data_IF_408070159016
#
_entry.id   IF_408070159016
#
_cell.length_a   1.000
_cell.length_b   1.000
_cell.length_c   1.000
_cell.angle_alpha   90.00
_cell.angle_beta   90.00
_cell.angle_gamma   90.00
#
_symmetry.space_group_name_H-M   'P 1'
#
loop_
_entity.id
_entity.type
_entity.pdbx_description
1 polymer ?
#
# COMPACT_ATOMS: atom_id res chain seq x y z
N UNK A 1 -18.84 47.38 -36.92
CA UNK A 1 -19.37 45.95 -35.87
C UNK A 1 -17.67 44.88 -36.72
N UNK A 2 -17.17 44.80 -35.54
CA UNK A 2 -15.88 43.89 -35.74
C UNK A 2 -16.13 42.76 -36.96
N UNK A 3 -15.07 42.20 -37.36
CA UNK A 3 -15.09 41.70 -38.80
C UNK A 3 -15.50 40.17 -37.66
N UNK A 4 -16.44 40.18 -37.37
CA UNK A 4 -16.65 38.34 -37.23
C UNK A 4 -15.81 37.05 -38.45
N UNK A 5 -15.77 37.66 -39.13
CA UNK A 5 -14.97 36.47 -40.47
C UNK A 5 -14.13 36.26 -39.81
N UNK A 6 -12.84 37.47 -39.49
CA UNK A 6 -11.46 37.26 -39.20
C UNK A 6 -11.55 35.84 -37.68
N UNK A 7 -12.74 35.87 -37.22
CA UNK A 7 -12.56 35.27 -35.89
C UNK A 7 -12.97 33.79 -36.28
N UNK A 8 -14.17 33.38 -37.13
CA UNK A 8 -14.35 32.06 -37.69
C UNK A 8 -12.89 31.38 -38.31
N UNK A 9 -12.30 32.16 -38.97
CA UNK A 9 -11.00 31.65 -39.40
C UNK A 9 -9.85 31.24 -38.65
N UNK A 10 -9.94 32.29 -37.50
CA UNK A 10 -8.28 31.65 -37.12
C UNK A 10 -9.34 30.78 -35.48
N UNK A 11 -10.26 30.50 -35.14
CA UNK A 11 -10.96 29.65 -34.86
C UNK A 11 -10.37 28.26 -34.44
N UNK A 12 -10.21 27.33 -35.99
CA UNK A 12 -9.48 26.50 -35.92
C UNK A 12 -8.13 25.97 -35.54
N UNK A 13 -6.67 27.14 -35.75
CA UNK A 13 -5.55 27.15 -35.40
C UNK A 13 -5.86 27.12 -33.80
N UNK A 14 -6.40 28.00 -33.97
CA UNK A 14 -6.97 28.40 -31.64
C UNK A 14 -6.74 26.81 -31.24
N UNK A 15 -7.91 26.24 -31.37
CA UNK A 15 -8.36 24.88 -30.87
C UNK A 15 -6.91 23.94 -30.85
N UNK A 16 -6.40 23.85 -32.27
CA UNK A 16 -5.25 23.04 -32.62
C UNK A 16 -3.99 23.33 -31.20
N UNK A 17 -3.90 23.92 -31.08
CA UNK A 17 -2.60 24.82 -30.19
C UNK A 17 -2.75 24.71 -28.73
N UNK A 18 -4.49 24.86 -28.39
CA UNK A 18 -5.07 24.25 -26.73
C UNK A 18 -4.74 22.80 -26.60
N UNK A 19 -4.49 21.42 -27.61
CA UNK A 19 -4.26 20.18 -26.94
C UNK A 19 -2.67 20.40 -26.92
N UNK A 20 -1.56 20.89 -27.63
CA UNK A 20 0.03 20.94 -27.72
C UNK A 20 0.02 22.20 -26.45
N UNK A 21 -0.70 22.61 -25.99
CA UNK A 21 -0.35 24.10 -24.95
C UNK A 21 -0.89 23.14 -23.63
N UNK A 22 -1.90 21.98 -24.03
CA UNK A 22 -2.50 21.15 -22.61
C UNK A 22 -1.00 20.00 -22.10
N UNK A 23 -0.86 19.32 -23.22
CA UNK A 23 0.33 18.46 -22.74
C UNK A 23 1.83 18.98 -22.38
N UNK A 24 1.82 20.54 -22.97
CA UNK A 24 3.18 21.13 -22.67
C UNK A 24 3.15 21.40 -21.26
N UNK A 25 1.39 21.90 -20.89
CA UNK A 25 1.44 22.34 -19.39
C UNK A 25 1.81 20.98 -18.57
N UNK A 26 1.32 20.19 -18.55
CA UNK A 26 1.34 18.65 -18.21
C UNK A 26 2.27 18.40 -18.01
N UNK A 27 3.27 18.63 -18.59
CA UNK A 27 4.93 17.91 -18.76
C UNK A 27 5.34 18.93 -17.64
N UNK A 28 4.98 20.55 -17.90
CA UNK A 28 6.07 21.23 -17.50
C UNK A 28 5.76 21.28 -15.88
N UNK A 29 4.78 21.14 -15.55
CA UNK A 29 3.84 20.64 -14.06
C UNK A 29 4.84 19.71 -13.48
N UNK A 30 4.65 18.44 -14.20
CA UNK A 30 5.08 17.00 -14.15
C UNK A 30 7.13 17.48 -13.66
N UNK A 31 7.80 18.02 -14.55
CA UNK A 31 8.78 18.51 -14.17
C UNK A 31 9.36 19.63 -13.02
N UNK A 32 8.14 20.30 -13.06
CA UNK A 32 8.45 21.41 -11.58
C UNK A 32 8.33 21.31 -10.78
N UNK A 33 6.91 19.87 -10.38
CA UNK A 33 6.59 19.92 -9.37
C UNK A 33 6.91 18.37 -8.92
N UNK A 34 7.39 17.40 -9.70
CA UNK A 34 7.54 15.95 -9.49
C UNK A 34 9.40 15.72 -9.60
N UNK A 35 9.96 16.09 -11.02
CA UNK A 35 11.44 15.82 -11.00
C UNK A 35 12.49 16.69 -10.63
N UNK A 36 12.45 18.06 -10.93
CA UNK A 36 12.98 18.88 -10.35
C UNK A 36 13.43 18.92 -8.58
N UNK A 37 12.00 18.84 -7.79
CA UNK A 37 12.43 18.65 -6.29
C UNK A 37 13.25 17.36 -5.83
N UNK A 38 13.44 16.17 -6.59
CA UNK A 38 13.29 14.99 -6.41
C UNK A 38 15.05 15.54 -6.87
N UNK A 39 15.26 15.41 -8.13
CA UNK A 39 17.19 15.08 -8.63
C UNK A 39 17.77 16.60 -7.31
N UNK A 40 17.03 18.18 -6.54
CA UNK A 40 17.44 18.38 -5.43
C UNK A 40 17.44 17.96 -4.58
N UNK A 41 16.71 16.94 -4.41
CA UNK A 41 16.96 16.06 -2.66
C UNK A 41 18.04 15.23 -2.56
N UNK A 42 18.10 14.40 -3.71
CA UNK A 42 19.36 13.81 -4.88
C UNK A 42 20.40 14.22 -4.28
N UNK A 43 20.91 15.61 -5.19
CA UNK A 43 22.13 16.21 -4.63
C UNK A 43 22.48 16.75 -3.51
N UNK A 44 21.10 16.96 -2.65
CA UNK A 44 21.67 17.46 -1.48
C UNK A 44 22.28 16.46 -0.50
N UNK A 45 21.06 15.29 -0.63
CA UNK A 45 22.11 13.79 0.04
C UNK A 45 23.11 13.52 -0.19
N UNK A 46 23.38 13.75 -1.78
CA UNK A 46 25.05 13.16 -1.84
C UNK A 46 26.23 14.32 -1.53
N UNK A 47 25.61 15.56 -1.43
CA UNK A 47 26.17 16.35 -0.75
C UNK A 47 26.51 16.36 0.64
N UNK A 48 25.49 16.02 1.20
CA UNK A 48 25.72 15.74 2.35
C UNK A 48 26.47 14.52 2.99
N UNK A 49 26.80 13.45 2.25
CA UNK A 49 27.58 12.08 1.95
C UNK A 49 28.94 13.08 2.47
N UNK A 50 29.22 13.69 1.03
CA UNK A 50 30.87 14.58 0.52
C UNK A 50 30.91 14.88 1.71
N UNK A 51 30.23 15.63 2.60
CA UNK A 51 30.72 16.53 3.91
C UNK A 51 30.93 15.87 5.26
N UNK A 52 30.07 14.63 5.06
CA UNK A 52 30.64 13.58 5.84
C UNK A 52 31.79 12.73 5.87
N UNK A 53 31.75 12.26 5.10
CA UNK A 53 33.38 12.02 4.15
C UNK A 53 34.81 12.51 4.54
N UNK A 54 34.34 14.02 3.73
CA UNK A 54 35.62 15.06 3.72
C UNK A 54 35.83 15.31 5.42
N UNK A 55 35.17 15.09 6.47
CA UNK A 55 34.96 15.69 8.13
C UNK A 55 35.47 14.38 8.88
N UNK A 56 35.39 13.50 8.47
CA UNK A 56 35.42 12.21 8.73
C UNK A 56 37.21 11.99 10.08
N UNK A 57 37.05 12.12 10.96
CA UNK A 57 38.28 12.24 11.40
C UNK A 57 38.93 13.64 11.95
N UNK A 58 38.04 14.34 11.46
CA UNK A 58 38.33 16.38 11.83
C UNK A 58 37.95 15.91 12.87
N UNK A 59 38.49 16.54 14.58
CA UNK A 59 38.17 17.23 15.11
C UNK A 59 37.67 18.48 15.18
N UNK A 60 36.38 18.83 14.78
CA UNK A 60 35.66 20.45 14.41
C UNK A 60 34.85 20.30 16.18
N UNK A 61 34.92 21.44 16.68
CA UNK A 61 34.00 21.46 18.32
C UNK A 61 32.23 21.24 18.02
N UNK A 62 31.71 21.65 16.98
CA UNK A 62 30.53 20.57 16.08
C UNK A 62 30.48 19.80 15.07
N UNK A 63 30.14 18.87 15.33
CA UNK A 63 29.83 17.56 14.03
C UNK A 63 29.13 18.15 13.03
N UNK A 64 29.66 18.41 11.17
CA UNK A 64 28.93 19.01 10.78
C UNK A 64 27.46 18.72 10.41
N UNK A 65 27.24 17.26 10.52
CA UNK A 65 25.87 16.97 10.81
C UNK A 65 24.64 17.46 11.54
N UNK A 66 25.18 18.53 12.92
CA UNK A 66 24.80 18.71 13.63
C UNK A 66 23.90 20.04 12.92
N UNK A 67 23.89 20.65 12.08
CA UNK A 67 23.65 21.60 11.27
C UNK A 67 22.01 21.25 10.68
N UNK A 68 20.95 22.23 11.21
CA UNK A 68 20.01 22.00 10.61
C UNK A 68 19.39 21.85 9.11
N UNK A 69 20.59 22.81 8.24
CA UNK A 69 20.10 22.73 6.87
C UNK A 69 21.32 21.25 6.23
N UNK A 70 21.98 20.48 6.99
CA UNK A 70 22.92 19.41 6.60
C UNK A 70 22.32 18.85 5.68
N UNK A 71 21.02 17.82 5.46
CA UNK A 71 20.26 17.68 4.53
C UNK A 71 19.72 18.30 3.39
N UNK A 72 19.65 19.43 3.83
CA UNK A 72 18.98 20.54 2.74
C UNK A 72 17.21 21.04 2.92
N UNK A 73 17.29 21.95 2.13
CA UNK A 73 16.01 22.58 2.69
C UNK A 73 14.78 21.83 3.07
N UNK A 74 14.18 21.09 1.91
CA UNK A 74 13.31 20.16 1.74
C UNK A 74 13.33 19.54 2.76
N UNK A 75 14.40 18.62 3.13
CA UNK A 75 14.63 17.52 4.32
C UNK A 75 14.42 18.25 5.51
N UNK A 76 14.61 19.33 5.64
CA UNK A 76 14.98 20.25 7.05
C UNK A 76 14.65 20.05 8.34
N UNK A 77 13.01 19.52 7.93
CA UNK A 77 11.92 19.17 8.95
C UNK A 77 11.88 17.65 9.55
N UNK A 78 11.95 16.66 8.59
CA UNK A 78 12.61 15.43 8.68
C UNK A 78 13.88 15.29 9.46
N UNK A 79 15.25 15.91 9.51
CA UNK A 79 15.85 16.51 9.79
C UNK A 79 16.28 16.80 11.12
N UNK A 80 15.69 17.82 11.62
CA UNK A 80 15.33 18.57 12.88
C UNK A 80 14.81 17.74 13.67
N UNK A 81 13.94 16.54 13.43
CA UNK A 81 13.31 15.86 14.06
C UNK A 81 14.08 14.58 14.56
N UNK A 82 14.48 14.45 13.48
CA UNK A 82 15.92 13.50 13.83
C UNK A 82 16.88 14.06 14.67
N UNK A 83 17.12 15.33 15.31
CA UNK A 83 18.71 16.05 15.51
C UNK A 83 17.53 16.12 17.40
N UNK A 84 16.44 16.36 17.09
CA UNK A 84 16.06 16.18 18.49
C UNK A 84 15.40 14.93 19.19
N UNK A 85 15.25 14.14 18.48
CA UNK A 85 14.89 12.90 19.22
C UNK A 85 16.42 12.47 19.61
N UNK A 86 17.29 12.27 18.25
CA UNK A 86 18.45 11.33 18.89
C UNK A 86 19.33 12.63 19.97
N UNK A 87 18.87 13.39 20.27
CA UNK A 87 19.61 14.21 21.10
C UNK A 87 18.86 14.00 22.66
N UNK A 88 17.39 12.92 22.24
CA UNK A 88 16.32 12.97 23.90
C UNK A 88 17.07 11.35 24.61
N UNK A 89 17.77 10.91 23.67
CA UNK A 89 17.76 8.88 22.80
C UNK A 89 18.37 8.74 23.54
N UNK A 90 19.92 9.79 23.10
CA UNK A 90 21.15 9.60 23.38
C UNK A 90 21.29 10.04 25.09
N UNK A 91 20.76 11.14 25.56
CA UNK A 91 20.60 11.15 27.24
C UNK A 91 19.92 9.44 27.75
N UNK A 92 19.40 8.96 27.03
CA UNK A 92 18.73 7.06 27.51
C UNK A 92 19.39 6.88 27.16
N UNK A 93 20.39 6.42 26.52
CA UNK A 93 20.71 5.43 26.13
C UNK A 93 21.00 5.02 25.47
N UNK A 94 19.55 5.31 24.27
CA UNK A 94 18.91 4.31 23.59
C UNK A 94 18.98 4.69 21.91
N UNK A 95 19.57 3.11 21.23
CA UNK A 95 19.45 3.75 19.81
C UNK A 95 18.71 4.60 19.16
N UNK A 96 19.17 5.33 18.03
CA UNK A 96 18.36 6.52 16.90
C UNK A 96 18.52 5.50 15.71
N UNK A 97 17.81 5.29 14.85
CA UNK A 97 17.85 4.68 13.21
C UNK A 97 18.15 6.28 12.81
N UNK A 98 18.17 6.78 12.00
CA UNK A 98 18.54 8.07 10.89
C UNK A 98 17.51 7.58 9.85
N UNK A 99 16.77 6.16 9.42
CA UNK A 99 16.42 5.57 8.23
C UNK A 99 14.81 5.88 9.09
N UNK A 100 14.50 5.98 10.30
CA UNK A 100 13.32 6.36 10.29
C UNK A 100 12.49 7.88 10.27
N UNK A 101 13.78 8.93 10.47
CA UNK A 101 13.39 10.22 9.39
C UNK A 101 13.71 10.43 7.99
N UNK A 102 14.82 9.69 7.72
CA UNK A 102 15.14 10.16 6.30
C UNK A 102 15.11 8.35 5.34
N UNK A 103 13.89 8.21 4.49
CA UNK A 103 13.56 7.49 4.31
C UNK A 103 12.92 7.26 3.06
N UNK A 104 12.88 6.32 1.84
CA UNK A 104 12.30 6.78 1.02
C UNK A 104 10.80 7.69 0.94
N UNK A 105 9.52 7.34 1.71
CA UNK A 105 8.80 7.86 1.59
C UNK A 105 8.59 9.40 2.26
N UNK A 106 9.81 10.08 2.71
CA UNK A 106 10.41 11.33 3.54
C UNK A 106 10.67 12.18 2.02
N UNK A 107 11.21 11.48 1.21
CA UNK A 107 11.75 11.83 -0.49
C UNK A 107 10.94 12.00 -1.07
N UNK A 108 10.20 10.48 -1.59
CA UNK A 108 9.00 10.13 -3.41
C UNK A 108 7.69 10.68 -2.60
N UNK A 109 7.10 10.78 -1.79
CA UNK A 109 6.43 11.63 -1.42
C UNK A 109 6.12 12.52 -0.29
N UNK A 110 6.90 13.64 0.03
CA UNK A 110 6.65 14.44 0.65
C UNK A 110 7.17 15.64 -0.94
N UNK A 111 8.43 15.88 -0.82
CA UNK A 111 9.20 16.83 -2.09
C UNK A 111 8.82 16.18 -3.50
N UNK A 112 8.79 14.95 -3.79
CA UNK A 112 8.47 14.40 -5.31
C UNK A 112 7.47 14.26 -5.78
N UNK A 113 6.10 14.47 -4.66
CA UNK A 113 4.55 14.04 -5.01
C UNK A 113 5.04 12.83 -6.04
N UNK A 114 5.14 11.22 -5.42
CA UNK A 114 4.98 10.77 -6.16
C UNK A 114 3.72 10.05 -7.15
N UNK A 115 2.58 10.42 -6.21
CA UNK A 115 1.45 10.44 -6.29
C UNK A 115 0.56 11.22 -8.11
N UNK A 116 1.58 12.57 -7.95
CA UNK A 116 0.98 13.17 -9.16
C UNK A 116 2.40 12.91 -10.15
N UNK A 117 3.22 12.36 -10.22
CA UNK A 117 4.35 11.90 -10.92
C UNK A 117 4.24 10.56 -11.93
N UNK A 118 3.06 9.59 -10.80
CA UNK A 118 2.27 8.36 -11.63
C UNK A 118 0.96 8.47 -12.12
N UNK A 119 0.30 9.90 -12.22
CA UNK A 119 -0.67 10.23 -13.39
C UNK A 119 -0.26 11.06 -14.20
N UNK A 120 0.96 11.91 -14.13
CA UNK A 120 1.62 12.79 -15.36
C UNK A 120 0.84 11.73 -16.64
N UNK A 121 1.88 10.94 -16.48
CA UNK A 121 2.04 9.84 -18.23
C UNK A 121 0.60 9.86 -18.47
N UNK A 122 -0.33 8.87 -17.70
CA UNK A 122 -1.81 8.37 -17.60
C UNK A 122 -2.42 9.72 -18.94
N UNK A 123 -2.45 11.04 -18.17
CA UNK A 123 -2.77 12.31 -18.23
C UNK A 123 -2.40 13.12 -20.10
N UNK A 124 -1.15 12.69 -20.16
CA UNK A 124 -0.20 12.93 -21.28
C UNK A 124 -0.56 11.97 -22.44
N UNK A 125 -0.96 10.80 -22.25
CA UNK A 125 -1.54 9.73 -22.81
C UNK A 125 -2.83 9.82 -23.91
N UNK A 126 -3.57 10.22 -22.68
CA UNK A 126 -5.12 10.35 -22.37
C UNK A 126 -5.01 11.94 -23.62
N UNK A 127 -4.34 13.17 -23.21
CA UNK A 127 -4.25 14.20 -23.50
C UNK A 127 -4.13 13.72 -25.87
N UNK A 128 -3.39 12.81 -25.54
CA UNK A 128 -2.89 12.82 -27.26
C UNK A 128 -3.92 11.93 -27.76
N UNK A 129 -4.87 10.82 -27.29
CA UNK A 129 -6.02 10.61 -27.54
C UNK A 129 -7.05 11.06 -27.79
N UNK A 130 -7.58 12.16 -26.95
CA UNK A 130 -7.97 13.22 -27.14
C UNK A 130 -8.09 14.20 -27.92
N UNK A 131 -7.22 14.53 -28.33
CA UNK A 131 -6.58 15.80 -29.60
C UNK A 131 -7.20 14.51 -30.92
N UNK A 132 -6.65 13.51 -30.99
CA UNK A 132 -6.95 12.56 -32.23
C UNK A 132 -8.49 12.41 -32.62
N UNK A 133 -8.83 12.68 -31.29
CA UNK A 133 -10.45 12.37 -31.62
C UNK A 133 -11.13 13.43 -32.18
N UNK A 134 -10.66 14.92 -31.44
CA UNK A 134 -10.57 16.20 -32.22
C UNK A 134 -10.38 16.35 -33.72
N UNK A 135 -9.16 15.66 -34.14
CA UNK A 135 -8.64 16.02 -35.27
C UNK A 135 -9.51 15.06 -36.39
N UNK A 136 -9.80 13.66 -36.20
CA UNK A 136 -10.40 13.23 -37.03
C UNK A 136 -12.08 13.97 -37.05
N UNK A 137 -12.57 13.77 -36.04
CA UNK A 137 -13.85 14.66 -35.69
C UNK A 137 -14.12 15.85 -36.77
N UNK A 138 -13.35 16.62 -36.61
CA UNK A 138 -12.91 18.17 -37.79
C UNK A 138 -12.70 17.50 -39.29
N UNK A 139 -11.76 16.48 -38.70
CA UNK A 139 -11.57 16.43 -40.80
C UNK A 139 -12.74 15.42 -41.14
N UNK A 140 -13.61 14.74 -40.41
CA UNK A 140 -14.87 14.41 -41.21
C UNK A 140 -15.88 15.30 -41.45
N UNK A 141 -16.07 16.17 -40.15
CA UNK A 141 -17.27 17.30 -40.62
C UNK A 141 -16.83 18.00 -41.78
N UNK A 142 -15.89 18.29 -42.35
CA UNK A 142 -16.35 18.94 -43.85
C UNK A 142 -16.42 18.01 -44.95
N UNK A 143 -16.76 16.97 -45.18
CA UNK A 143 -16.93 15.86 -46.30
C UNK A 143 -18.34 15.80 -46.09
N UNK A 144 -19.07 16.56 -47.43
CA UNK A 144 -20.23 16.47 -47.41
C UNK A 144 -20.36 14.94 -48.57
N UNK A 145 -21.07 14.23 -48.52
CA UNK A 145 -21.16 12.99 -49.21
C UNK A 145 -22.58 13.01 -50.28
N UNK A 146 -23.22 13.82 -50.45
CA UNK A 146 -24.10 14.58 -51.21
C UNK A 146 -23.81 15.00 -52.69
N UNK A 147 -22.28 15.30 -52.58
CA UNK A 147 -21.81 16.15 -53.82
C UNK A 147 -20.42 15.38 -54.25
N UNK A 148 -20.05 14.64 -54.93
CA UNK A 148 -19.12 14.63 -55.57
C UNK A 148 -17.58 15.47 -55.95
N UNK A 149 -18.20 16.79 -56.40
CA UNK A 149 -17.38 18.21 -56.41
C UNK A 149 -17.04 18.57 -54.69
N UNK A 150 -18.03 18.65 -54.05
CA UNK A 150 -17.67 18.78 -52.50
C UNK A 150 -16.70 17.88 -51.61
N UNK A 151 -17.10 16.99 -52.68
CA UNK A 151 -16.22 15.91 -51.39
C UNK A 151 -14.51 15.79 -52.02
N UNK A 152 -14.17 16.17 -52.74
CA UNK A 152 -12.94 16.66 -53.23
C UNK A 152 -12.53 17.65 -52.93
N UNK A 153 -13.26 18.62 -52.84
CA UNK A 153 -12.88 19.99 -51.59
C UNK A 153 -12.57 19.81 -50.51
N UNK A 154 -13.25 18.81 -49.59
CA UNK A 154 -12.93 18.12 -47.71
C UNK A 154 -11.89 17.52 -48.11
N UNK A 155 -11.34 17.04 -49.00
CA UNK A 155 -10.11 16.20 -49.15
C UNK A 155 -8.87 16.98 -48.24
N UNK A 156 -8.45 17.89 -49.02
CA UNK A 156 -7.20 18.61 -48.09
C UNK A 156 -7.73 19.19 -46.21
N UNK A 157 -8.72 19.39 -46.44
CA UNK A 157 -9.69 19.45 -44.68
C UNK A 157 -9.25 18.52 -44.32
N UNK A 158 -9.45 16.90 -44.53
CA UNK A 158 -9.32 15.72 -43.88
C UNK A 158 -8.07 15.55 -43.36
N UNK A 159 -7.34 15.62 -44.65
CA UNK A 159 -5.40 15.35 -44.27
C UNK A 159 -5.08 16.24 -43.12
N UNK A 160 -5.76 17.93 -43.28
CA UNK A 160 -4.90 18.65 -42.22
C UNK A 160 -5.57 18.05 -40.61
N UNK A 161 -7.34 17.29 -40.57
CA UNK A 161 -7.56 16.93 -39.27
C UNK A 161 -6.69 15.95 -39.48
N UNK A 162 -6.31 15.00 -39.75
CA UNK A 162 -5.93 13.84 -39.87
C UNK A 162 -4.02 13.90 -39.17
N UNK A 163 -3.55 15.13 -39.79
CA UNK A 163 -2.31 15.50 -39.63
C UNK A 163 -2.29 16.05 -38.73
N UNK A 164 -3.03 16.60 -37.71
CA UNK A 164 -3.35 16.94 -36.22
C UNK A 164 -3.38 15.86 -34.96
N UNK A 165 -4.50 14.88 -35.80
CA UNK A 165 -4.73 14.09 -35.20
C UNK A 165 -3.68 12.66 -34.47
N UNK A 166 -2.40 12.69 -35.62
CA UNK A 166 -1.02 12.18 -35.57
C UNK A 166 -0.70 12.82 -35.05
N UNK A 167 -0.09 14.12 -35.47
CA UNK A 167 0.86 14.61 -33.95
C UNK A 167 0.61 15.05 -32.66
N UNK A 168 -0.95 15.23 -32.40
CA UNK A 168 -1.28 15.12 -30.89
C UNK A 168 -0.91 14.22 -30.09
N UNK A 169 -1.18 13.10 -31.24
CA UNK A 169 -1.26 11.35 -30.60
C UNK A 169 0.85 10.84 -30.30
N UNK A 170 1.47 11.30 -31.22
CA UNK A 170 2.46 11.43 -30.80
C UNK A 170 3.32 12.10 -29.71
N UNK A 171 2.83 13.08 -29.84
CA UNK A 171 3.93 14.23 -28.52
C UNK A 171 2.62 13.87 -27.39
N UNK A 172 1.53 13.02 -27.35
CA UNK A 172 1.18 12.69 -25.96
C UNK A 172 1.91 11.84 -25.42
N UNK A 173 2.23 10.53 -26.53
CA UNK A 173 2.99 9.04 -25.91
C UNK A 173 4.17 9.37 -26.02
N UNK A 174 5.34 10.05 -26.72
CA UNK A 174 6.45 10.67 -26.18
C UNK A 174 7.05 11.55 -24.94
N UNK A 175 6.07 12.43 -24.93
CA UNK A 175 6.06 12.80 -23.78
C UNK A 175 5.44 12.64 -22.27
N UNK A 176 4.98 11.15 -22.33
CA UNK A 176 4.50 10.56 -21.17
C UNK A 176 5.78 9.40 -21.51
N UNK A 177 6.25 9.23 -22.52
CA UNK A 177 7.41 7.93 -22.31
C UNK A 177 8.39 8.34 -21.77
N UNK A 178 9.13 9.41 -22.42
CA UNK A 178 10.38 10.42 -21.62
C UNK A 178 10.11 10.84 -20.10
N UNK A 179 8.93 11.28 -20.06
CA UNK A 179 8.65 11.73 -18.30
C UNK A 179 8.24 10.23 -17.55
N UNK A 180 8.16 9.40 -17.79
CA UNK A 180 8.04 8.07 -17.40
C UNK A 180 9.02 7.45 -16.95
N UNK A 181 10.38 7.34 -18.15
CA UNK A 181 11.78 6.98 -18.05
C UNK A 181 12.37 7.88 -17.14
N UNK A 182 12.18 9.48 -17.13
CA UNK A 182 12.82 10.20 -16.64
C UNK A 182 12.90 9.95 -14.92
N UNK A 183 11.50 9.80 -14.51
CA UNK A 183 10.65 9.21 -13.14
C UNK A 183 11.29 8.64 -13.12
N UNK A 184 10.99 7.52 -13.53
CA UNK A 184 12.00 5.95 -12.72
C UNK A 184 13.40 6.06 -12.73
N UNK A 185 13.89 7.03 -13.68
CA UNK A 185 15.49 6.80 -13.42
C UNK A 185 16.21 7.83 -12.19
N UNK A 186 15.07 8.63 -12.01
CA UNK A 186 15.39 10.45 -10.59
C UNK A 186 15.20 9.05 -9.52
N UNK A 187 13.64 8.46 -9.56
CA UNK A 187 13.43 7.48 -8.18
C UNK A 187 14.26 6.68 -7.89
N UNK A 188 15.14 5.94 -8.51
CA UNK A 188 16.16 5.27 -8.98
C UNK A 188 17.26 5.93 -8.40
N UNK A 189 17.90 6.67 -8.67
CA UNK A 189 18.64 7.57 -8.14
C UNK A 189 18.46 8.02 -6.76
N UNK A 190 17.65 8.65 -6.29
CA UNK A 190 17.15 8.61 -4.99
C UNK A 190 17.59 7.72 -3.78
N UNK A 191 16.30 6.65 -4.31
CA UNK A 191 16.19 5.12 -3.33
C UNK A 191 18.24 5.27 -2.96
N UNK A 192 19.17 4.99 -4.03
CA UNK A 192 20.66 4.78 -3.86
C UNK A 192 21.04 5.92 -3.10
N UNK A 193 21.07 7.12 -2.97
CA UNK A 193 21.56 8.36 -2.65
C UNK A 193 20.80 8.32 -0.95
N UNK A 194 19.49 7.67 -0.58
CA UNK A 194 18.81 7.78 0.60
C UNK A 194 19.98 6.64 1.43
N UNK A 195 20.01 5.56 0.56
CA UNK A 195 20.39 3.87 1.01
C UNK A 195 22.30 4.66 1.65
N UNK A 196 23.30 4.65 0.34
CA UNK A 196 24.47 5.68 0.29
C UNK A 196 24.35 6.55 1.84
N UNK A 197 23.75 7.10 2.10
CA UNK A 197 23.17 8.47 3.19
C UNK A 197 22.95 7.96 4.43
N UNK A 198 22.18 6.99 4.37
CA UNK A 198 21.96 6.14 6.05
C UNK A 198 23.48 5.33 6.23
N UNK A 199 23.64 4.57 5.32
CA UNK A 199 24.98 3.57 5.41
C UNK A 199 26.23 4.70 5.93
N UNK A 200 26.94 5.52 5.24
CA UNK A 200 27.40 6.60 5.44
C UNK A 200 26.97 7.02 6.82
N UNK A 201 26.23 7.60 6.98
CA UNK A 201 25.98 8.38 8.19
C UNK A 201 25.88 7.16 9.52
N UNK A 202 25.46 6.09 9.50
CA UNK A 202 25.51 5.28 10.44
C UNK A 202 26.80 4.74 10.87
N UNK A 203 28.11 4.91 9.81
CA UNK A 203 29.26 4.36 9.80
C UNK A 203 30.21 5.63 10.67
N UNK A 204 29.40 6.80 9.93
CA UNK A 204 30.60 8.16 10.37
C UNK A 204 30.12 8.85 11.58
N UNK A 205 29.08 8.77 11.62
CA UNK A 205 28.31 9.68 12.50
C UNK A 205 28.09 9.50 13.92
N UNK A 206 27.52 7.64 13.59
CA UNK A 206 27.03 6.97 15.00
C UNK A 206 27.32 6.27 15.16
N UNK A 207 29.05 5.75 14.82
CA UNK A 207 30.14 5.03 15.90
C UNK A 207 30.36 5.49 17.04
N UNK A 208 29.18 4.94 17.96
CA UNK A 208 29.59 4.95 19.28
C UNK A 208 29.29 3.15 19.22
N UNK A 209 30.42 2.25 19.71
CA UNK A 209 30.46 0.90 19.96
C UNK A 209 28.88 1.49 21.30
N UNK A 210 28.37 0.35 21.62
CA UNK A 210 27.68 0.56 22.59
C UNK A 210 28.42 0.18 23.78
N UNK A 211 28.37 1.01 24.60
CA UNK A 211 29.13 1.11 26.02
C UNK A 211 28.98 -0.21 26.34
N UNK A 212 29.81 -0.82 26.88
CA UNK A 212 29.23 -2.10 27.49
C UNK A 212 28.99 -2.46 28.50
N UNK A 213 29.04 -0.80 29.26
CA UNK A 213 28.16 -0.75 31.19
C UNK A 213 26.62 0.21 30.02
N UNK A 214 26.34 0.62 29.50
CA UNK A 214 24.94 0.93 29.11
C UNK A 214 24.05 -0.44 29.12
N UNK A 215 24.38 -1.05 28.07
CA UNK A 215 23.66 -2.31 27.57
C UNK A 215 23.84 -3.46 29.10
N UNK A 216 24.74 -3.15 30.02
CA UNK A 216 24.81 -4.09 31.63
C UNK A 216 23.93 -3.38 32.11
N UNK A 217 24.08 -1.35 32.04
CA UNK A 217 23.16 -0.84 33.58
C UNK A 217 21.56 -1.34 32.54
N UNK A 218 20.76 -1.07 30.99
CA UNK A 218 20.23 -1.56 30.86
C UNK A 218 19.08 -3.30 31.11
N UNK A 219 20.29 -3.70 30.78
CA UNK A 219 20.23 -5.40 31.08
C UNK A 219 20.19 -5.54 32.69
N UNK A 220 21.20 -4.82 33.48
CA UNK A 220 20.92 -4.66 34.71
C UNK A 220 19.40 -4.21 35.55
N UNK A 221 18.56 -3.36 34.86
CA UNK A 221 17.78 -2.71 35.18
C UNK A 221 16.91 -3.73 35.26
N UNK A 222 16.28 -4.82 33.85
CA UNK A 222 15.53 -5.07 33.76
C UNK A 222 15.71 -6.96 34.39
N UNK A 223 16.97 -7.18 34.37
CA UNK A 223 17.40 -7.73 35.66
C UNK A 223 17.10 -7.88 36.88
N UNK A 224 17.22 -6.77 38.02
CA UNK A 224 17.09 -5.80 39.08
C UNK A 224 15.74 -6.22 39.39
N UNK A 225 14.61 -5.89 37.99
CA UNK A 225 13.64 -5.72 38.14
C UNK A 225 12.34 -7.07 37.95
N UNK A 226 13.24 -7.86 37.21
CA UNK A 226 12.98 -9.51 37.32
C UNK A 226 13.29 -10.22 38.32
N UNK A 227 14.40 -10.51 38.78
CA UNK A 227 15.33 -10.23 40.34
C UNK A 227 14.43 -9.88 41.53
N UNK A 228 13.80 -8.74 41.44
CA UNK A 228 12.43 -8.81 42.96
C UNK A 228 11.98 -9.49 42.40
N UNK A 229 10.81 -9.86 41.14
CA UNK A 229 9.83 -10.85 41.68
C UNK A 229 10.31 -12.14 41.54
N UNK A 230 11.19 -12.64 41.29
CA UNK A 230 12.32 -13.96 41.42
C UNK A 230 12.32 -14.37 43.29
N UNK A 231 13.52 -13.17 43.37
CA UNK A 231 13.43 -12.86 45.08
C UNK A 231 12.30 -13.43 45.96
N UNK A 232 11.54 -12.93 45.85
CA UNK A 232 9.78 -13.23 46.61
C UNK A 232 9.38 -15.04 46.05
N UNK A 233 10.07 -15.30 45.23
CA UNK A 233 9.77 -16.84 44.83
C UNK A 233 10.77 -17.76 45.07
N UNK A 234 11.80 -17.38 44.74
CA UNK A 234 12.90 -18.35 45.05
C UNK A 234 13.50 -18.82 46.90
N UNK A 235 12.88 -18.16 47.24
CA UNK A 235 13.71 -18.25 48.84
C UNK A 235 12.68 -19.60 49.67
N UNK A 236 11.59 -19.67 49.09
CA UNK A 236 10.67 -20.64 49.68
C UNK A 236 11.01 -21.97 49.09
N UNK A 237 11.72 -21.97 47.82
CA UNK A 237 12.32 -23.21 46.81
C UNK A 237 13.72 -23.65 46.72
N UNK A 238 14.58 -22.83 47.15
CA UNK A 238 16.06 -23.21 47.10
C UNK A 238 16.79 -23.43 48.29
N UNK A 239 16.37 -23.24 49.85
CA UNK A 239 17.08 -23.63 50.94
C UNK A 239 16.71 -25.58 50.77
N UNK A 240 15.85 -26.05 50.28
CA UNK A 240 15.66 -27.52 50.60
C UNK A 240 16.68 -28.43 49.29
N UNK A 241 16.57 -28.02 47.92
CA UNK A 241 17.23 -28.62 47.16
C UNK A 241 18.77 -28.23 47.13
N UNK A 242 19.05 -26.78 47.09
CA UNK A 242 20.66 -26.24 46.97
C UNK A 242 21.67 -27.45 47.70
N UNK A 243 21.26 -27.41 49.13
CA UNK A 243 22.04 -28.31 49.88
C UNK A 243 22.56 -29.36 49.60
N UNK A 244 21.98 -30.49 49.02
CA UNK A 244 22.19 -31.59 48.61
C UNK A 244 22.82 -31.94 47.03
N UNK A 245 23.01 -31.14 46.63
CA UNK A 245 23.80 -31.39 44.84
C UNK A 245 24.75 -30.94 44.95
N UNK A 246 25.59 -29.84 45.94
CA UNK A 246 26.84 -28.90 45.51
C UNK A 246 28.15 -30.19 46.35
N UNK A 247 27.59 -30.73 47.73
CA UNK A 247 28.80 -31.88 47.79
C UNK A 247 28.99 -33.00 46.96
N UNK A 248 28.26 -33.10 45.95
CA UNK A 248 28.44 -34.34 44.64
C UNK A 248 29.03 -33.77 43.57
N UNK A 249 29.30 -32.39 42.99
CA UNK A 249 29.92 -31.92 42.09
C UNK A 249 31.41 -31.61 41.69
N UNK A 250 31.71 -31.35 43.13
CA UNK A 250 32.89 -30.23 42.82
C UNK A 250 34.44 -31.16 43.61
N UNK A 251 34.51 -32.31 43.30
CA UNK A 251 35.30 -33.50 43.26
C UNK A 251 36.11 -33.52 42.48
N UNK A 252 35.77 -33.93 41.12
CA UNK A 252 36.44 -34.50 40.04
C UNK A 252 37.18 -32.95 39.49
N UNK A 253 36.79 -32.03 39.60
CA UNK A 253 37.14 -30.39 38.84
C UNK A 253 39.04 -30.42 39.20
N UNK A 254 39.26 -30.22 40.58
CA UNK A 254 40.61 -30.55 40.85
C UNK A 254 41.73 -30.73 40.06
N UNK A 255 41.01 -32.53 39.71
CA UNK A 255 42.52 -33.63 38.68
C UNK A 255 42.75 -32.83 37.30
N UNK A 256 41.55 -32.30 36.82
CA UNK A 256 42.24 -31.75 35.08
C UNK A 256 42.82 -31.10 35.08
N UNK A 257 43.46 -30.36 35.69
CA UNK A 257 44.05 -28.53 35.13
C UNK A 257 45.78 -28.71 35.53
N UNK A 258 46.14 -30.26 35.89
CA UNK A 258 47.71 -30.36 35.90
C UNK A 258 48.10 -30.96 34.31
N UNK A 259 47.53 -31.47 33.41
CA UNK A 259 47.38 -32.31 32.10
C UNK A 259 47.64 -30.91 31.30
N UNK A 260 47.58 -29.75 31.37
CA UNK A 260 46.68 -29.08 30.31
C UNK A 260 48.53 -28.32 29.77
N UNK A 261 49.57 -28.27 30.61
CA UNK A 261 50.61 -27.25 30.64
C UNK A 261 51.85 -27.98 29.55
N UNK A 262 52.00 -28.86 29.35
CA UNK A 262 52.63 -29.52 28.60
C UNK A 262 52.81 -29.98 27.29
N UNK A 263 51.63 -28.93 26.69
CA UNK A 263 51.41 -29.81 24.90
C UNK A 263 51.66 -28.63 23.74
N UNK A 264 52.50 -27.71 24.28
CA UNK A 264 52.16 -26.65 23.38
C UNK A 264 53.40 -26.30 22.30
N UNK A 265 53.77 -27.22 21.27
CA UNK A 265 54.58 -26.84 20.14
C UNK A 265 54.50 -28.06 19.18
N UNK A 266 53.32 -28.74 18.98
CA UNK A 266 53.36 -29.57 17.86
C UNK A 266 51.57 -29.19 16.53
N UNK A 267 51.09 -28.62 17.39
CA UNK A 267 49.47 -28.49 16.99
C UNK A 267 49.10 -27.48 16.33
N UNK A 268 50.24 -26.38 15.96
CA UNK A 268 50.02 -25.65 14.55
C UNK A 268 49.77 -25.82 13.64
N UNK A 269 50.38 -27.16 12.60
CA UNK A 269 50.00 -27.84 11.72
C UNK A 269 48.47 -28.69 11.69
N UNK A 270 48.11 -29.16 12.57
CA UNK A 270 46.69 -29.71 12.99
C UNK A 270 45.53 -28.62 13.00
N UNK A 271 46.02 -27.30 13.23
CA UNK A 271 45.29 -26.16 13.43
C UNK A 271 44.21 -26.30 12.27
N UNK A 272 44.86 -26.00 11.00
CA UNK A 272 44.67 -25.35 9.53
C UNK A 272 43.96 -26.37 9.09
N UNK A 273 43.84 -27.42 9.23
CA UNK A 273 43.60 -28.66 8.79
C UNK A 273 41.79 -28.71 9.92
N UNK A 274 41.72 -28.05 11.07
CA UNK A 274 40.74 -28.22 11.38
C UNK A 274 40.33 -26.89 11.61
N UNK A 275 40.60 -26.06 11.24
CA UNK A 275 39.88 -24.36 10.74
C UNK A 275 38.65 -25.20 9.01
N UNK A 276 39.43 -25.75 8.42
CA UNK A 276 38.93 -25.74 7.47
C UNK A 276 37.87 -27.07 7.39
N UNK A 277 37.89 -27.84 8.46
CA UNK A 277 37.23 -28.48 8.58
C UNK A 277 35.83 -28.18 9.05
N UNK A 278 36.33 -27.71 10.32
CA UNK A 278 35.33 -26.66 10.80
C UNK A 278 34.46 -25.28 10.25
N UNK A 279 35.38 -25.29 8.99
CA UNK A 279 34.44 -24.28 8.65
C UNK A 279 33.34 -24.98 7.28
N UNK A 280 33.67 -26.08 6.52
CA UNK A 280 33.32 -27.04 6.56
C UNK A 280 32.07 -27.65 6.99
N UNK A 281 32.04 -28.45 8.38
CA UNK A 281 31.06 -28.61 9.17
C UNK A 281 30.15 -27.42 9.81
N UNK A 282 30.54 -25.74 9.91
CA UNK A 282 29.54 -24.78 10.50
C UNK A 282 29.22 -24.53 8.67
N UNK A 283 29.53 -24.54 7.56
CA UNK A 283 28.92 -24.18 6.50
C UNK A 283 27.73 -25.42 6.28
N UNK A 284 28.15 -26.52 6.45
CA UNK A 284 27.22 -27.56 7.01
C UNK A 284 26.06 -27.39 7.14
N UNK A 285 26.25 -26.68 8.63
CA UNK A 285 25.12 -26.29 9.91
C UNK A 285 24.64 -25.11 9.37
N UNK A 286 25.12 -24.50 9.05
CA UNK A 286 24.42 -23.11 8.44
C UNK A 286 23.72 -22.90 8.02
N UNK A 287 24.44 -23.72 6.67
CA UNK A 287 23.61 -23.42 5.05
C UNK A 287 22.28 -24.90 5.28
N UNK A 288 22.81 -26.11 6.01
CA UNK A 288 21.87 -27.14 5.84
C UNK A 288 20.86 -26.86 6.67
N UNK A 289 21.01 -26.18 7.70
CA UNK A 289 19.58 -25.63 8.96
C UNK A 289 19.22 -24.65 8.30
N UNK A 290 19.39 -23.67 7.50
CA UNK A 290 18.94 -22.33 6.68
C UNK A 290 18.10 -23.10 5.57
N UNK A 291 18.64 -23.92 4.84
CA UNK A 291 17.91 -24.64 3.36
C UNK A 291 16.75 -25.36 4.38
N UNK A 292 16.93 -26.42 5.09
CA UNK A 292 16.08 -26.95 5.51
C UNK A 292 14.97 -26.05 6.60
N UNK A 293 14.85 -24.35 7.28
CA UNK A 293 14.41 -23.73 7.28
C UNK A 293 13.76 -23.01 5.95
N UNK A 294 13.85 -23.18 5.14
CA UNK A 294 13.42 -22.66 4.12
C UNK A 294 12.22 -23.98 3.66
N UNK A 295 13.06 -24.67 3.46
CA UNK A 295 12.35 -25.74 3.01
C UNK A 295 11.12 -26.39 3.98
N UNK A 296 10.44 -25.92 4.96
CA UNK A 296 9.99 -25.78 6.12
C UNK A 296 9.04 -25.35 6.17
N UNK A 297 9.41 -23.18 5.72
CA UNK A 297 8.65 -22.25 5.78
C UNK A 297 8.05 -22.55 4.00
N UNK A 298 8.31 -23.31 3.17
CA UNK A 298 7.70 -23.37 1.82
C UNK A 298 6.57 -24.42 2.26
N UNK A 299 7.06 -25.18 3.08
CA UNK A 299 6.10 -26.38 3.23
C UNK A 299 4.61 -26.13 4.02
N UNK A 300 5.00 -24.75 4.75
CA UNK A 300 4.35 -24.42 5.79
C UNK A 300 3.18 -23.11 4.90
N UNK A 301 4.12 -22.75 4.48
CA UNK A 301 3.60 -21.51 2.87
C UNK A 301 2.18 -22.55 2.41
N UNK A 302 3.07 -23.36 1.83
CA UNK A 302 2.10 -24.17 0.84
C UNK A 302 0.70 -25.06 1.70
N UNK A 303 0.83 -25.24 2.85
CA UNK A 303 -0.15 -25.70 3.74
C UNK A 303 -0.96 -24.67 3.87
N UNK A 304 -0.30 -23.65 4.56
CA UNK A 304 -1.21 -22.21 4.87
C UNK A 304 -1.85 -21.51 3.58
N UNK A 305 -1.42 -21.43 2.10
CA UNK A 305 -2.24 -21.14 0.98
C UNK A 305 -3.80 -22.33 0.47
N UNK A 306 -3.34 -23.65 0.66
CA UNK A 306 -4.38 -24.76 0.53
C UNK A 306 -5.31 -24.62 1.61
N UNK A 307 -5.56 -24.04 2.75
CA UNK A 307 -5.87 -23.94 4.24
C UNK A 307 -6.60 -22.64 3.82
N UNK A 308 -6.56 -21.77 3.09
CA UNK A 308 -6.73 -20.71 2.88
C UNK A 308 -7.83 -20.77 1.61
N UNK A 309 -7.18 -21.51 0.59
CA UNK A 309 -8.09 -21.58 -0.97
C UNK A 309 -9.80 -22.29 -0.13
N UNK A 310 -8.95 -23.55 0.67
CA UNK A 310 -10.26 -24.34 1.06
C UNK A 310 -11.26 -22.95 2.03
N UNK A 311 -10.65 -22.54 2.61
CA UNK A 311 -12.07 -21.56 3.40
C UNK A 311 -12.48 -20.59 2.26
N UNK A 312 -11.74 -20.40 2.21
CA UNK A 312 -12.29 -19.31 0.59
C UNK A 312 -13.81 -20.00 -0.07
N UNK A 313 -12.77 -21.14 -0.93
CA UNK A 313 -14.70 -22.03 -1.11
C UNK A 313 -15.46 -22.55 -0.52
N UNK A 314 -15.24 -22.19 0.78
CA UNK A 314 -16.51 -23.21 1.83
C UNK A 314 -17.39 -21.48 2.26
N UNK A 315 -16.56 -20.45 2.16
CA UNK A 315 -17.27 -19.54 2.37
C UNK A 315 -18.15 -18.83 0.75
N UNK A 316 -17.27 -19.09 0.01
CA UNK A 316 -18.26 -18.92 -1.45
C UNK A 316 -19.59 -19.48 -1.27
N UNK A 317 -19.03 -20.73 -1.24
CA UNK A 317 -20.36 -21.69 -1.08
C UNK A 317 -21.54 -21.29 -0.21
N UNK A 318 -21.19 -20.82 1.17
CA UNK A 318 -21.97 -19.85 1.93
C UNK A 318 -22.56 -18.82 1.46
N UNK A 319 -21.84 -17.98 0.92
CA UNK A 319 -22.74 -17.12 -0.03
C UNK A 319 -23.51 -17.39 -0.73
N UNK A 320 -23.21 -18.39 -1.75
CA UNK A 320 -24.31 -18.44 -2.96
C UNK A 320 -25.83 -19.07 -2.28
N UNK A 321 -25.26 -19.57 -1.35
CA UNK A 321 -26.43 -19.76 -0.36
C UNK A 321 -27.39 -19.16 0.26
N UNK A 322 -26.84 -17.70 0.19
CA UNK A 322 -27.30 -16.25 0.82
C UNK A 322 -27.96 -15.82 -0.50
N UNK A 323 -27.25 -15.73 -1.28
CA UNK A 323 -27.64 -15.33 -2.43
C UNK A 323 -29.47 -15.74 -3.27
N UNK A 324 -29.22 -17.55 -2.93
CA UNK A 324 -30.75 -18.34 -3.35
C UNK A 324 -31.63 -17.59 -2.43
N UNK A 325 -31.31 -17.31 -0.88
CA UNK A 325 -32.17 -17.65 -0.05
C UNK A 325 -32.74 -15.76 0.13
N UNK A 326 -31.73 -15.01 -0.73
CA UNK A 326 -32.14 -13.43 -0.29
C UNK A 326 -33.15 -13.80 -2.36
N UNK A 327 -32.76 -14.22 -3.15
CA UNK A 327 -33.60 -14.51 -4.24
C UNK A 327 -35.05 -14.56 -4.47
N UNK A 328 -35.41 -15.99 -3.35
CA UNK A 328 -36.19 -16.90 -2.97
C UNK A 328 -37.50 -15.38 -1.75
N UNK A 329 -36.74 -14.99 -0.66
CA UNK A 329 -37.07 -14.29 -0.34
C UNK A 329 -37.35 -12.70 -0.88
N UNK A 330 -36.84 -12.17 -1.99
CA UNK A 330 -37.45 -11.54 -2.87
C UNK A 330 -38.93 -11.57 -3.66
N UNK A 331 -38.66 -12.77 -3.74
CA UNK A 331 -39.60 -13.08 -4.66
C UNK A 331 -40.79 -12.75 -4.24
N UNK A 332 -41.00 -14.08 -2.27
CA UNK A 332 -41.92 -13.96 -2.02
C UNK A 332 -42.51 -12.31 -1.70
N UNK A 333 -41.69 -11.21 -1.50
CA UNK A 333 -42.06 -10.03 -0.94
C UNK A 333 -42.82 -9.57 -2.21
N UNK A 334 -42.53 -9.65 -3.56
CA UNK A 334 -43.22 -8.80 -4.42
C UNK A 334 -44.54 -9.53 -4.58
N UNK A 335 -44.85 -10.86 -4.06
CA UNK A 335 -45.99 -11.48 -4.42
C UNK A 335 -46.73 -10.88 -3.29
N UNK A 336 -46.25 -11.05 -1.70
CA UNK A 336 -46.52 -10.45 -0.63
C UNK A 336 -46.94 -8.56 -1.41
N UNK A 337 -46.41 -7.85 -1.52
CA UNK A 337 -46.94 -6.69 -2.42
C UNK A 337 -48.14 -6.33 -3.20
N UNK A 338 -48.05 -7.69 -4.14
CA UNK A 338 -48.89 -7.92 -5.47
C UNK A 338 -50.51 -8.16 -4.47
N UNK A 339 -50.30 -8.99 -3.72
CA UNK A 339 -51.81 -9.36 -3.29
C UNK A 339 -52.04 -8.24 -2.13
N UNK A 340 -51.14 -7.67 -1.58
CA UNK A 340 -51.50 -6.31 -0.61
C UNK A 340 -52.29 -5.23 -1.37
N UNK A 341 -51.58 -4.99 -2.98
CA UNK A 341 -52.18 -3.74 -3.22
C UNK A 341 -53.32 -4.04 -3.83
N UNK A 342 -53.38 -5.62 -4.11
CA UNK A 342 -55.15 -6.06 -4.78
C UNK A 342 -56.04 -5.98 -3.53
N UNK A 343 -55.84 -6.52 -2.14
CA UNK A 343 -56.37 -6.42 -1.07
C UNK A 343 -56.39 -4.61 -0.83
N UNK A 344 -55.73 -3.95 -0.53
CA UNK A 344 -56.32 -2.25 -0.51
C UNK A 344 -57.10 -1.96 -1.25
N UNK A 345 -56.96 -2.44 -2.72
CA UNK A 345 -57.83 -2.16 -3.66
C UNK A 345 -59.16 -2.25 -3.48
N UNK A 346 -59.16 -3.87 -2.83
CA UNK A 346 -60.52 -4.42 -2.11
C UNK A 346 -61.56 -3.85 -1.31
N UNK A 347 -60.56 -3.58 -0.04
CA UNK A 347 -61.17 -2.82 0.59
C UNK A 347 -61.42 -1.57 0.75
N UNK A 348 -61.07 -0.80 -0.21
CA UNK A 348 -60.97 0.62 -0.63
C UNK A 348 -62.99 0.65 -1.33
N UNK A 349 -63.38 -0.79 -2.05
CA UNK A 349 -64.92 -0.87 -2.11
C UNK A 349 -65.46 -1.42 -1.03
N UNK A 350 -65.53 -1.57 0.17
CA UNK A 350 -65.86 -2.08 1.16
C UNK A 350 -65.80 -0.93 2.09
N UNK A 351 -67.49 -0.44 2.40
CA UNK A 351 -67.72 0.80 3.85
C UNK A 351 -67.22 0.78 4.74
N UNK A 352 -66.16 0.86 5.52
CA UNK A 352 -65.69 1.67 6.57
C UNK A 352 -64.44 2.55 6.85
N UNK A 353 -64.57 3.60 6.99
CA UNK A 353 -63.57 4.18 6.31
C UNK A 353 -62.45 4.65 7.58
N UNK A 354 -61.28 4.01 7.94
CA UNK A 354 -60.16 4.46 8.91
C UNK A 354 -58.74 4.87 8.23
N UNK A 355 -59.06 6.35 7.93
CA UNK A 355 -58.64 6.99 7.27
C UNK A 355 -56.51 7.09 7.59
N UNK A 356 -56.56 6.62 9.06
CA UNK A 356 -55.34 6.21 9.49
C UNK A 356 -54.78 4.89 9.34
N UNK A 357 -55.86 3.62 8.39
CA UNK A 357 -55.20 2.70 8.65
C UNK A 357 -54.66 2.76 6.72
N UNK A 358 -55.44 3.44 6.15
CA UNK A 358 -54.79 3.58 4.36
C UNK A 358 -53.25 4.30 4.56
N UNK A 359 -53.22 5.23 5.59
CA UNK A 359 -51.93 6.48 5.43
C UNK A 359 -50.87 4.44 5.85
N UNK A 360 -51.28 4.21 7.25
CA UNK A 360 -50.28 3.33 7.65
C UNK A 360 -50.10 2.31 6.47
N UNK A 361 -51.10 1.94 5.78
CA UNK A 361 -50.94 0.90 4.74
C UNK A 361 -50.25 1.11 3.95
N UNK A 362 -50.19 2.09 3.24
CA UNK A 362 -50.21 2.83 2.45
C UNK A 362 -48.29 3.36 2.63
N UNK A 363 -48.11 3.98 4.08
CA UNK A 363 -46.22 4.16 4.47
C UNK A 363 -45.74 3.05 4.45
N UNK A 364 -46.46 1.75 5.25
CA UNK A 364 -45.96 -0.11 4.99
C UNK A 364 -45.14 -0.34 3.32
N UNK A 365 -46.08 -0.06 2.59
CA UNK A 365 -46.27 -0.89 1.08
C UNK A 365 -44.73 0.06 0.62
N UNK A 366 -44.66 1.57 1.14
CA UNK A 366 -43.66 1.86 0.55
C UNK A 366 -42.59 1.73 1.18
N UNK A 367 -42.23 1.32 2.46
CA UNK A 367 -41.18 1.00 3.07
C UNK A 367 -40.85 -0.64 2.57
N UNK A 368 -41.77 -1.67 2.58
CA UNK A 368 -41.71 -2.70 1.58
C UNK A 368 -40.96 -2.36 0.58
N UNK A 369 -41.86 -2.08 -0.70
CA UNK A 369 -41.21 -1.46 -1.42
C UNK A 369 -39.60 -0.92 -1.48
N UNK A 370 -39.32 -0.12 -0.74
CA UNK A 370 -37.76 0.66 -0.97
C UNK A 370 -37.53 -0.80 0.37
N UNK A 371 -37.39 -1.72 1.08
CA UNK A 371 -36.50 -2.57 1.20
C UNK A 371 -36.39 -3.43 0.08
N UNK A 372 -37.59 -3.86 -0.61
CA UNK A 372 -37.18 -4.77 -1.75
C UNK A 372 -36.59 -4.55 -2.87
N UNK A 373 -36.33 -3.18 -3.16
CA UNK A 373 -35.37 -2.40 -3.99
C UNK A 373 -34.23 -2.43 -3.71
N UNK A 374 -33.87 -2.12 -2.18
CA UNK A 374 -32.51 -2.13 -1.89
C UNK A 374 -31.62 -3.62 -1.73
N UNK A 375 -32.52 -4.39 -1.08
CA UNK A 375 -32.39 -6.09 -1.31
C UNK A 375 -31.94 -6.29 -2.85
N UNK A 376 -32.58 -5.91 -3.72
CA UNK A 376 -32.47 -6.52 -5.36
C UNK A 376 -31.08 -5.56 -5.35
N UNK A 377 -30.56 -4.92 -5.01
CA UNK A 377 -29.60 -3.91 -5.14
C UNK A 377 -28.35 -4.41 -4.49
N UNK A 378 -28.21 -4.69 -3.58
CA UNK A 378 -27.49 -5.83 -2.90
C UNK A 378 -27.08 -7.23 -3.55
N UNK A 379 -28.10 -7.63 -3.70
CA UNK A 379 -27.63 -9.33 -4.57
C UNK A 379 -27.27 -8.65 -5.71
N UNK A 380 -27.64 -7.95 -6.86
CA UNK A 380 -27.11 -7.56 -7.67
C UNK A 380 -25.71 -7.22 -8.05
N UNK A 381 -25.26 -6.47 -7.01
CA UNK A 381 -23.69 -6.14 -6.59
C UNK A 381 -22.78 -7.29 -5.79
N UNK A 382 -23.41 -8.24 -4.88
CA UNK A 382 -22.65 -8.94 -5.04
C UNK A 382 -22.93 -9.97 -5.74
N UNK A 383 -23.47 -10.21 -6.77
CA UNK A 383 -23.79 -11.05 -7.89
C UNK A 383 -22.32 -10.53 -8.90
N UNK A 384 -22.44 -9.53 -8.95
CA UNK A 384 -21.17 -9.19 -10.20
C UNK A 384 -19.93 -8.99 -9.59
N UNK A 385 -19.69 -9.00 -8.04
CA UNK A 385 -18.06 -9.25 -7.50
C UNK A 385 -17.90 -10.51 -7.37
N UNK A 386 -18.59 -11.16 -6.79
CA UNK A 386 -18.32 -12.53 -7.05
C UNK A 386 -18.05 -13.47 -8.55
N UNK A 387 -18.38 -12.52 -9.46
CA UNK A 387 -17.88 -12.88 -11.06
C UNK A 387 -16.60 -12.71 -11.00
N UNK A 388 -16.17 -11.78 -10.58
CA UNK A 388 -14.90 -10.87 -10.50
C UNK A 388 -14.04 -11.81 -9.46
N UNK A 389 -14.03 -12.58 -9.17
CA UNK A 389 -13.00 -13.42 -8.40
C UNK A 389 -11.92 -14.08 -9.69
N UNK A 390 -11.01 -14.36 -9.47
CA UNK A 390 -10.07 -15.36 -10.10
C UNK A 390 -10.64 -16.81 -9.87
N UNK A 391 -10.71 -17.50 -11.26
CA UNK A 391 -11.26 -19.07 -11.18
C UNK A 391 -10.14 -19.74 -11.04
N UNK A 392 -8.77 -19.11 -11.25
CA UNK A 392 -7.65 -19.55 -10.66
C UNK A 392 -6.23 -19.51 -10.15
N UNK A 393 -6.54 -20.03 -8.54
CA UNK A 393 -5.60 -20.87 -8.26
C UNK A 393 -4.77 -19.80 -7.10
N UNK A 394 -5.38 -18.56 -7.73
CA UNK A 394 -4.34 -17.13 -6.89
C UNK A 394 -5.70 -16.67 -6.05
N UNK A 395 -4.62 -16.75 -4.92
CA UNK A 395 -5.75 -16.33 -3.52
C UNK A 395 -5.95 -14.57 -3.50
N UNK A 396 -7.64 -14.51 -3.38
CA UNK A 396 -8.12 -13.13 -3.96
C UNK A 396 -7.55 -12.13 -3.06
N UNK A 397 -7.65 -11.10 -3.19
CA UNK A 397 -6.95 -10.31 -2.74
C UNK A 397 -8.05 -9.86 -1.46
N UNK A 398 -6.90 -9.74 -0.19
CA UNK A 398 -7.90 -9.56 0.95
C UNK A 398 -8.68 -8.07 1.34
N UNK A 399 -8.88 -7.29 0.44
CA UNK A 399 -9.55 -6.00 0.27
C UNK A 399 -11.02 -6.59 -0.97
N UNK A 400 -10.90 -7.38 -1.58
CA UNK A 400 -11.79 -7.78 -2.37
C UNK A 400 -12.94 -8.36 -1.34
N UNK A 401 -12.02 -9.57 -0.74
CA UNK A 401 -13.05 -10.29 0.47
C UNK A 401 -13.50 -9.85 1.18
N UNK A 402 -12.98 -8.41 2.22
CA UNK A 402 -13.35 -7.71 2.49
C UNK A 402 -14.96 -7.10 2.03
N UNK A 403 -14.89 -6.42 1.00
CA UNK A 403 -15.82 -5.89 0.33
C UNK A 403 -17.50 -7.13 0.42
N UNK A 404 -16.92 -8.32 -0.10
CA UNK A 404 -17.86 -9.39 -0.31
C UNK A 404 -18.50 -9.30 0.83
N UNK A 405 -17.53 -9.79 1.94
CA UNK A 405 -18.16 -9.83 3.37
C UNK A 405 -19.07 -8.35 3.85
N UNK A 406 -18.66 -7.46 3.77
CA UNK A 406 -19.43 -6.04 3.90
C UNK A 406 -20.68 -6.16 3.22
N UNK A 407 -20.75 -6.71 1.71
CA UNK A 407 -22.06 -6.79 0.89
C UNK A 407 -23.33 -7.86 1.61
N UNK A 408 -22.60 -8.91 2.32
CA UNK A 408 -23.42 -9.96 2.25
C UNK A 408 -23.57 -9.71 4.44
N UNK A 409 -23.13 -8.72 4.82
CA UNK A 409 -23.53 -8.12 6.24
C UNK A 409 -24.68 -7.15 5.77
N UNK A 410 -24.42 -6.83 4.65
CA UNK A 410 -25.93 -5.29 4.47
C UNK A 410 -26.67 -6.18 3.82
N UNK A 411 -27.16 -7.30 3.59
CA UNK A 411 -27.55 -8.17 2.58
C UNK A 411 -28.53 -8.64 3.90
N UNK A 412 -27.79 -9.45 4.68
CA UNK A 412 -28.09 -10.05 5.97
C UNK A 412 -29.44 -8.53 6.77
N UNK A 413 -28.89 -7.93 7.08
CA UNK A 413 -29.77 -6.62 7.52
C UNK A 413 -30.82 -6.18 7.22
N UNK A 414 -30.65 -5.97 5.46
CA UNK A 414 -32.18 -5.78 5.16
C UNK A 414 -33.34 -7.01 5.34
N UNK A 415 -32.43 -8.43 4.91
CA UNK A 415 -33.42 -9.68 5.43
C UNK A 415 -33.97 -9.99 6.72
N UNK A 416 -33.07 -9.06 7.89
CA UNK A 416 -33.67 -8.38 9.04
C UNK A 416 -34.78 -7.74 9.27
N UNK A 417 -34.67 -6.74 8.54
CA UNK A 417 -35.51 -5.58 8.38
C UNK A 417 -36.51 -5.44 8.06
N UNK A 418 -36.73 -6.63 6.50
CA UNK A 418 -37.97 -7.14 5.84
C UNK A 418 -38.60 -8.11 6.76
N UNK A 419 -38.11 -9.08 7.54
CA UNK A 419 -38.45 -9.81 8.41
C UNK A 419 -38.86 -9.28 9.51
N UNK A 420 -38.89 -8.23 10.47
CA UNK A 420 -39.04 -7.27 11.42
C UNK A 420 -40.43 -6.32 11.04
N UNK A 421 -40.26 -6.05 9.60
CA UNK A 421 -41.46 -5.56 8.87
C UNK A 421 -42.61 -6.37 8.89
N UNK A 422 -42.44 -7.69 8.38
CA UNK A 422 -43.80 -8.26 8.29
C UNK A 422 -44.06 -9.28 9.89
N UNK A 423 -43.51 -9.28 10.61
CA UNK A 423 -43.71 -9.43 12.01
C UNK A 423 -44.41 -8.33 12.72
N UNK A 424 -44.62 -7.26 12.81
CA UNK A 424 -45.33 -6.21 13.12
C UNK A 424 -46.44 -5.70 12.38
N UNK A 425 -47.02 -6.46 11.13
CA UNK A 425 -47.75 -6.80 9.90
C UNK A 425 -49.04 -7.71 10.70
N UNK A 426 -48.20 -8.71 11.20
CA UNK A 426 -48.67 -9.93 11.54
C UNK A 426 -49.30 -9.92 13.33
N UNK A 427 -48.58 -8.55 14.14
CA UNK A 427 -49.27 -8.50 15.37
C UNK A 427 -50.38 -6.89 15.47
N UNK A 428 -50.62 -6.53 13.94
CA UNK A 428 -51.49 -5.36 14.12
C UNK A 428 -52.59 -5.52 13.43
N UNK A 429 -52.52 -7.06 13.04
CA UNK A 429 -53.97 -7.55 12.22
C UNK A 429 -54.27 -8.49 13.19
#
# INVERSE_FOLDING_TARGET
MPDLSKVTAILPDLADYVVYGAIAIVTLIGLFKCLIPLWRTTASLRLAISRLQQNAGKKLDKPVWQEARFVGRRLKGSWLRFLQNAEQLDRRGLPTNVEDYINDDTVTHGPGNAGLAELIPNLLTSLGILGTFMGLSRGLSSLNFADSAQLIQGIPDLLSGMRFAFGTSVAGISCSLVFNMLNRISQGSSYRAIDDFVTSFTQLAMSRPLDNDVQMIIQNQDRNFMLQGINETLTDRLVDNVGRSISRALNPVAESMDRFLVGTTRNQIEGVNHIVSRFLAEMDRSMGGQLTSLAQSMSTLEQSQRQAAKATGENLSAAEGIIRNAQSLQEITSHALDKFDTYMKQINTVRERDENFERRAADLLNDMRKESKDMASLISGLTDKLKTLPEDGDAPADDKLSEISGLLSGLNENVKSVSETLTRLSKEA
#
